data_IF_184823966474
#
_entry.id   IF_184823966474
#
_cell.length_a   1.000
_cell.length_b   1.000
_cell.length_c   1.000
_cell.angle_alpha   90.00
_cell.angle_beta   90.00
_cell.angle_gamma   90.00
#
_symmetry.space_group_name_H-M   'P 1'
#
loop_
_entity.id
_entity.type
_entity.pdbx_description
1 polymer ?
#
# COMPACT_ATOMS: atom_id res chain seq x y z
N UNK A 1 -21.75 6.89 -54.69
CA UNK A 1 -22.47 7.20 -54.14
C UNK A 1 -23.37 6.11 -53.61
N UNK A 2 -23.13 4.59 -53.02
CA UNK A 2 -23.55 4.26 -52.21
C UNK A 2 -23.16 3.78 -50.88
N UNK A 3 -22.67 4.44 -50.17
CA UNK A 3 -22.22 4.21 -48.96
C UNK A 3 -22.56 5.12 -48.10
N UNK A 4 -23.42 6.11 -48.16
CA UNK A 4 -24.30 7.32 -47.56
C UNK A 4 -25.62 7.04 -47.00
N UNK A 5 -26.46 6.13 -47.83
CA UNK A 5 -27.41 5.62 -47.06
C UNK A 5 -27.63 4.78 -46.16
N UNK A 6 -26.83 4.31 -45.47
CA UNK A 6 -26.80 2.80 -44.47
C UNK A 6 -26.32 3.42 -42.91
N UNK A 7 -26.18 5.02 -43.09
CA UNK A 7 -26.29 5.45 -41.83
C UNK A 7 -27.24 5.71 -41.14
N UNK A 8 -28.14 6.18 -42.17
CA UNK A 8 -29.54 6.94 -41.49
C UNK A 8 -30.62 6.03 -40.99
N UNK A 9 -30.56 4.90 -41.21
CA UNK A 9 -31.27 3.84 -40.76
C UNK A 9 -31.48 3.55 -39.50
N UNK A 10 -30.49 3.25 -38.52
CA UNK A 10 -29.61 2.75 -37.49
C UNK A 10 -29.86 4.07 -36.51
N UNK A 11 -30.34 5.32 -36.87
CA UNK A 11 -30.66 6.16 -35.57
C UNK A 11 -32.54 6.28 -35.61
N UNK A 12 -32.74 5.73 -36.27
CA UNK A 12 -34.41 6.02 -36.09
C UNK A 12 -35.16 4.60 -35.50
N UNK A 13 -34.11 3.77 -35.02
CA UNK A 13 -34.80 2.29 -34.02
C UNK A 13 -34.96 2.74 -32.47
N UNK A 14 -34.23 3.66 -32.09
CA UNK A 14 -33.85 4.06 -31.10
C UNK A 14 -34.51 4.84 -30.18
N UNK A 15 -35.86 5.69 -30.80
CA UNK A 15 -36.77 6.61 -30.28
C UNK A 15 -38.03 6.02 -30.01
N UNK A 16 -38.07 4.69 -29.92
CA UNK A 16 -39.89 3.92 -29.98
C UNK A 16 -40.20 3.64 -28.67
N UNK A 17 -39.29 3.30 -27.51
CA UNK A 17 -39.74 3.29 -26.39
C UNK A 17 -39.39 4.09 -25.23
N UNK A 18 -40.03 5.16 -25.19
CA UNK A 18 -39.87 5.81 -24.11
C UNK A 18 -41.65 6.48 -24.10
N UNK A 19 -42.63 5.54 -24.19
CA UNK A 19 -43.86 6.39 -24.01
C UNK A 19 -45.07 5.04 -23.50
N UNK A 20 -44.66 4.50 -22.21
CA UNK A 20 -45.71 4.09 -21.72
C UNK A 20 -45.22 3.64 -20.23
N UNK A 21 -45.53 4.63 -19.22
CA UNK A 21 -45.95 4.31 -17.88
C UNK A 21 -45.91 5.82 -16.69
N UNK A 22 -46.49 6.11 -16.78
CA UNK A 22 -47.46 7.24 -15.78
C UNK A 22 -48.04 6.42 -14.62
N UNK A 23 -47.75 6.51 -13.51
CA UNK A 23 -49.05 6.09 -13.06
C UNK A 23 -48.23 5.11 -11.25
N UNK A 24 -48.22 5.71 -10.20
CA UNK A 24 -48.47 5.54 -8.95
C UNK A 24 -46.93 5.50 -8.06
N UNK A 25 -46.98 6.31 -7.15
CA UNK A 25 -46.79 6.33 -5.60
C UNK A 25 -45.59 5.91 -5.08
N UNK A 26 -44.49 6.90 -4.29
CA UNK A 26 -43.78 6.38 -3.46
C UNK A 26 -43.70 5.49 -2.31
N UNK A 27 -43.18 4.33 -2.99
CA UNK A 27 -42.26 3.28 -1.98
C UNK A 27 -40.77 3.15 -1.81
N UNK A 28 -40.30 3.44 -1.40
CA UNK A 28 -39.02 3.43 -0.89
C UNK A 28 -38.81 1.71 -1.28
N UNK A 29 -38.42 1.00 -1.56
CA UNK A 29 -38.36 -0.17 -2.41
C UNK A 29 -36.60 -0.43 -1.43
N UNK A 30 -36.10 -0.45 -0.64
CA UNK A 30 -34.82 -1.71 -0.01
C UNK A 30 -34.37 -2.02 -1.36
N UNK A 31 -33.10 -2.21 -1.57
CA UNK A 31 -32.72 -2.73 -2.30
C UNK A 31 -32.41 -4.67 -1.91
N UNK A 32 -33.69 -5.35 -2.39
CA UNK A 32 -33.97 -6.40 -1.52
C UNK A 32 -33.76 -7.64 -2.62
N UNK A 33 -33.09 -8.59 -2.58
CA UNK A 33 -32.90 -9.48 -3.73
C UNK A 33 -34.45 -10.22 -4.09
N UNK A 34 -34.25 -10.91 -4.80
CA UNK A 34 -35.82 -11.57 -5.06
C UNK A 34 -36.49 -12.71 -3.79
N UNK A 35 -35.32 -13.03 -3.08
CA UNK A 35 -35.41 -13.65 -1.84
C UNK A 35 -35.77 -13.08 -0.73
N UNK A 36 -36.16 -11.74 -0.85
CA UNK A 36 -35.99 -11.02 0.55
C UNK A 36 -35.03 -10.13 1.28
N UNK A 37 -33.60 -10.61 0.71
CA UNK A 37 -32.32 -10.15 1.29
C UNK A 37 -32.20 -8.88 1.01
N UNK A 38 -31.03 -8.33 2.46
CA UNK A 38 -30.54 -6.86 2.10
C UNK A 38 -29.37 -7.39 1.35
N UNK A 39 -28.99 -6.95 0.50
CA UNK A 39 -27.70 -6.70 -0.41
C UNK A 39 -27.06 -5.63 -0.71
N UNK A 40 -25.80 -6.35 0.28
CA UNK A 40 -24.32 -5.12 0.89
C UNK A 40 -23.45 -5.43 -1.36
N UNK A 41 -23.60 -4.09 -1.76
CA UNK A 41 -22.37 -3.89 -2.72
C UNK A 41 -20.96 -3.74 -2.18
N UNK A 42 -20.18 -4.67 -1.98
CA UNK A 42 -18.93 -4.19 -1.98
C UNK A 42 -17.70 -3.84 -3.15
N UNK A 43 -17.37 -2.98 -3.48
CA UNK A 43 -15.86 -2.49 -4.73
C UNK A 43 -14.73 -2.86 -4.02
N UNK A 44 -14.32 -3.04 -4.59
CA UNK A 44 -12.73 -3.31 -4.68
C UNK A 44 -11.93 -3.00 -6.26
N UNK A 45 -10.40 -3.30 -6.01
CA UNK A 45 -9.46 -3.28 -7.26
C UNK A 45 -9.38 -5.20 -7.85
N UNK A 46 -8.59 -5.28 -8.22
CA UNK A 46 -9.03 -6.32 -9.34
C UNK A 46 -7.59 -7.36 -8.83
N UNK A 47 -7.15 -7.44 -7.85
CA UNK A 47 -6.29 -8.10 -7.40
C UNK A 47 -6.93 -9.58 -7.05
N UNK A 48 -6.60 -10.49 -7.48
CA UNK A 48 -6.94 -12.20 -7.80
C UNK A 48 -7.21 -12.76 -6.06
N UNK A 49 -5.84 -12.58 -5.32
CA UNK A 49 -5.96 -13.12 -4.08
C UNK A 49 -7.05 -12.17 -3.14
N UNK A 50 -6.96 -10.77 -3.35
CA UNK A 50 -7.79 -10.21 -2.61
C UNK A 50 -9.42 -10.52 -2.84
N UNK A 51 -9.58 -10.03 -3.43
CA UNK A 51 -10.95 -10.40 -4.48
C UNK A 51 -11.69 -11.41 -4.01
N UNK A 52 -10.94 -12.92 -3.67
CA UNK A 52 -11.30 -14.06 -3.39
C UNK A 52 -11.35 -13.74 -2.19
N UNK A 53 -10.45 -13.41 -1.35
CA UNK A 53 -10.27 -13.09 0.18
C UNK A 53 -11.77 -12.57 0.76
N UNK A 54 -12.16 -11.29 -0.44
CA UNK A 54 -13.10 -10.50 0.31
C UNK A 54 -15.07 -11.59 0.02
N UNK A 55 -14.77 -12.25 -1.31
CA UNK A 55 -15.65 -12.76 -1.65
C UNK A 55 -15.91 -14.23 -0.54
N UNK A 56 -14.95 -14.52 -0.27
CA UNK A 56 -14.78 -15.84 0.80
C UNK A 56 -15.56 -15.18 2.16
N UNK A 57 -15.17 -13.97 2.96
CA UNK A 57 -15.46 -13.33 3.81
C UNK A 57 -17.22 -12.67 3.66
N UNK A 58 -17.53 -12.34 2.37
CA UNK A 58 -18.95 -12.54 2.24
C UNK A 58 -19.83 -13.25 2.68
N UNK A 59 -19.31 -14.16 1.87
CA UNK A 59 -20.06 -16.10 2.45
C UNK A 59 -20.23 -15.97 3.87
N UNK A 60 -19.10 -16.23 4.28
CA UNK A 60 -18.43 -16.86 5.38
C UNK A 60 -19.81 -15.84 6.81
N UNK A 61 -20.13 -14.06 6.37
CA UNK A 61 -20.66 -12.86 6.77
C UNK A 61 -22.31 -13.73 6.43
N UNK A 62 -22.63 -14.12 5.76
CA UNK A 62 -23.79 -14.24 5.01
C UNK A 62 -24.81 -15.72 5.95
N UNK A 63 -23.54 -17.21 5.87
CA UNK A 63 -23.63 -17.84 7.00
C UNK A 63 -23.99 -17.64 8.20
N UNK A 64 -23.57 -16.74 8.98
CA UNK A 64 -23.58 -15.97 10.00
C UNK A 64 -24.87 -15.57 10.04
N UNK A 65 -25.00 -14.16 9.14
CA UNK A 65 -26.19 -13.73 8.60
C UNK A 65 -27.30 -14.05 7.73
N UNK A 66 -28.33 -14.59 7.75
CA UNK A 66 -28.86 -15.04 6.63
C UNK A 66 -29.72 -14.01 5.89
N UNK A 67 -30.24 -13.16 6.45
CA UNK A 67 -30.98 -12.05 5.99
C UNK A 67 -29.85 -11.09 4.67
N UNK A 68 -28.58 -11.04 4.98
CA UNK A 68 -27.69 -10.46 3.92
C UNK A 68 -27.14 -11.31 3.19
N UNK A 69 -26.80 -10.70 2.01
CA UNK A 69 -26.08 -11.48 0.74
C UNK A 69 -25.19 -10.02 0.41
N UNK A 70 -24.14 -10.31 0.07
CA UNK A 70 -22.50 -9.53 -0.07
C UNK A 70 -21.79 -9.81 -1.34
N UNK A 71 -22.37 -8.70 -2.37
CA UNK A 71 -21.71 -8.65 -3.91
C UNK A 71 -20.31 -8.07 -3.90
N UNK A 72 -19.56 -8.86 -4.03
CA UNK A 72 -18.06 -8.22 -4.36
C UNK A 72 -18.19 -8.03 -5.81
N UNK A 73 -17.80 -6.53 -6.53
CA UNK A 73 -17.57 -6.09 -7.55
C UNK A 73 -16.00 -5.50 -7.96
N UNK A 74 -15.23 -5.89 -8.58
CA UNK A 74 -13.52 -5.93 -9.07
C UNK A 74 -13.59 -5.27 -9.78
N UNK A 75 -12.67 -3.81 -10.07
CA UNK A 75 -12.55 -3.04 -10.93
C UNK A 75 -10.71 -2.41 -11.18
N UNK A 76 -10.25 -2.53 -12.59
CA UNK A 76 -8.82 -2.24 -12.81
C UNK A 76 -8.64 -0.92 -11.79
N UNK A 77 -7.31 -1.27 -11.21
CA UNK A 77 -6.62 -0.60 -10.22
C UNK A 77 -6.61 0.86 -11.00
N UNK A 78 -6.36 1.11 -12.44
CA UNK A 78 -6.07 2.88 -12.68
C UNK A 78 -7.40 3.29 -12.84
N UNK A 79 -8.27 2.49 -12.85
CA UNK A 79 -9.89 3.30 -13.20
C UNK A 79 -10.72 3.23 -11.37
N UNK A 80 -9.96 2.29 -10.58
CA UNK A 80 -10.78 2.46 -9.34
C UNK A 80 -11.18 3.89 -8.87
N UNK A 81 -10.04 4.38 -8.90
CA UNK A 81 -10.09 5.59 -7.85
C UNK A 81 -11.08 6.48 -8.76
N UNK A 82 -11.21 6.84 -9.58
CA UNK A 82 -12.32 7.58 -10.59
C UNK A 82 -13.61 7.07 -10.30
N UNK A 83 -13.97 5.62 -10.15
CA UNK A 83 -14.86 5.23 -9.64
C UNK A 83 -15.63 5.53 -8.46
N UNK A 84 -14.75 5.32 -7.58
CA UNK A 84 -15.37 5.64 -6.06
C UNK A 84 -15.43 6.88 -5.88
N UNK A 85 -14.73 7.84 -6.17
CA UNK A 85 -15.11 9.45 -6.97
C UNK A 85 -16.45 10.24 -7.37
N UNK A 86 -16.47 9.17 -8.49
CA UNK A 86 -17.86 9.44 -9.03
C UNK A 86 -19.09 8.63 -8.50
N UNK A 87 -18.81 7.39 -7.70
CA UNK A 87 -20.00 7.17 -6.93
C UNK A 87 -20.31 8.01 -5.87
N UNK A 88 -18.96 8.50 -4.89
CA UNK A 88 -19.57 8.95 -3.50
C UNK A 88 -19.81 10.45 -4.23
N UNK A 89 -20.18 11.02 -5.10
CA UNK A 89 -20.86 12.43 -5.86
C UNK A 89 -21.98 11.98 -6.07
N UNK A 90 -22.66 10.97 -6.56
CA UNK A 90 -24.01 10.70 -6.87
C UNK A 90 -24.96 10.73 -5.82
N UNK A 91 -25.85 11.26 -6.01
CA UNK A 91 -27.21 11.33 -5.15
C UNK A 91 -28.13 9.89 -5.04
N UNK A 92 -27.59 8.59 -6.13
CA UNK A 92 -28.77 7.90 -6.96
C UNK A 92 -28.55 6.48 -6.28
N UNK A 93 -27.15 6.19 -6.70
CA UNK A 93 -26.72 4.57 -6.61
C UNK A 93 -24.96 4.41 -6.28
N UNK A 94 -24.53 4.09 -5.31
CA UNK A 94 -23.10 3.72 -5.01
C UNK A 94 -22.79 2.33 -4.07
N UNK A 95 -21.65 2.18 -4.20
CA UNK A 95 -21.69 1.07 -3.47
C UNK A 95 -21.89 1.37 -1.69
N UNK A 96 -22.16 0.24 -0.98
CA UNK A 96 -22.42 0.21 0.47
C UNK A 96 -20.96 0.27 1.15
N UNK A 97 -19.93 -0.31 0.25
CA UNK A 97 -18.67 -0.74 1.11
C UNK A 97 -18.02 -0.58 -0.13
N UNK A 98 -16.71 0.29 0.23
CA UNK A 98 -15.31 0.28 -0.77
C UNK A 98 -14.07 -0.39 0.28
N UNK A 99 -13.39 -0.78 -0.37
CA UNK A 99 -11.74 -0.98 -0.05
C UNK A 99 -10.89 0.15 -1.08
N UNK A 100 -10.28 0.90 0.17
CA UNK A 100 -9.63 2.14 -0.74
C UNK A 100 -7.99 1.90 -0.25
N UNK A 101 -6.85 2.14 -0.50
CA UNK A 101 -5.61 2.44 -0.69
C UNK A 101 -5.44 3.72 0.82
N UNK A 102 -4.43 3.86 1.48
CA UNK A 102 -4.10 4.47 2.37
C UNK A 102 -3.69 5.95 1.66
N UNK A 103 -3.15 5.68 0.33
CA UNK A 103 -3.45 7.01 -0.46
C UNK A 103 -3.76 7.87 -0.66
N UNK A 104 -5.07 6.97 -1.33
CA UNK A 104 -6.41 7.95 -2.06
C UNK A 104 -7.49 7.76 -0.87
N UNK A 105 -7.32 7.52 0.57
CA UNK A 105 -8.06 8.30 1.07
C UNK A 105 -8.62 9.59 1.62
N UNK A 106 -7.77 10.38 1.62
CA UNK A 106 -7.64 11.71 2.90
C UNK A 106 -8.58 12.44 1.12
N UNK A 107 -8.71 12.17 -0.12
CA UNK A 107 -9.57 13.18 -1.11
C UNK A 107 -10.52 13.06 -0.52
N UNK A 108 -11.57 11.63 -0.45
CA UNK A 108 -12.89 10.96 0.04
C UNK A 108 -13.31 11.67 1.66
N UNK A 109 -12.06 11.40 2.46
CA UNK A 109 -12.76 12.19 4.12
C UNK A 109 -12.80 13.90 3.47
N UNK A 110 -12.18 14.01 3.11
CA UNK A 110 -12.45 15.94 2.46
C UNK A 110 -13.57 16.06 2.45
N UNK A 111 -14.02 15.47 1.34
CA UNK A 111 -15.28 15.18 0.30
C UNK A 111 -16.82 15.25 1.74
N UNK A 112 -16.32 14.84 2.84
CA UNK A 112 -17.53 14.24 3.87
C UNK A 112 -18.39 13.44 3.20
N UNK A 113 -18.05 12.70 2.35
CA UNK A 113 -19.18 11.67 1.30
C UNK A 113 -18.81 10.04 2.13
N UNK A 114 -17.81 10.20 3.23
CA UNK A 114 -18.26 8.89 4.13
C UNK A 114 -18.71 8.78 5.44
N UNK A 115 -19.47 7.90 5.68
CA UNK A 115 -19.77 8.10 6.91
C UNK A 115 -18.48 7.32 8.07
N UNK A 116 -18.66 8.30 9.25
CA UNK A 116 -17.75 8.30 10.27
C UNK A 116 -18.26 6.41 10.91
N UNK A 117 -17.27 6.02 11.31
CA UNK A 117 -16.46 4.66 12.19
C UNK A 117 -17.34 4.32 13.50
N UNK A 118 -18.33 3.74 13.74
CA UNK A 118 -19.12 3.31 15.10
C UNK A 118 -18.28 3.58 16.24
N UNK A 119 -18.96 4.15 17.12
CA UNK A 119 -18.08 4.16 18.30
C UNK A 119 -17.49 3.40 18.99
N UNK A 120 -17.86 1.71 18.79
CA UNK A 120 -17.44 0.97 19.55
C UNK A 120 -16.10 0.51 18.88
N UNK A 121 -15.82 0.30 17.32
CA UNK A 121 -15.15 0.05 16.52
C UNK A 121 -13.98 1.26 16.36
N UNK A 122 -14.23 2.26 16.94
CA UNK A 122 -13.24 3.79 16.89
C UNK A 122 -12.25 3.23 18.21
N UNK A 123 -13.59 2.78 19.26
CA UNK A 123 -12.35 2.83 20.42
C UNK A 123 -10.99 1.67 19.93
N UNK A 124 -11.69 -0.06 19.22
CA UNK A 124 -10.91 -0.83 18.84
C UNK A 124 -9.48 -0.13 18.15
N UNK A 125 -9.99 0.33 17.26
CA UNK A 125 -8.88 1.13 16.14
C UNK A 125 -7.98 2.24 17.28
N UNK A 126 -8.28 2.52 18.27
CA UNK A 126 -7.50 3.53 18.85
C UNK A 126 -6.36 2.54 19.84
N UNK A 127 -7.15 1.51 20.24
CA UNK A 127 -6.31 1.15 21.79
C UNK A 127 -5.77 -0.54 21.39
N UNK A 128 -6.61 -1.45 19.98
CA UNK A 128 -5.59 -2.35 19.72
C UNK A 128 -4.64 -2.31 18.15
N UNK A 129 -5.32 -1.42 17.47
CA UNK A 129 -4.42 -1.06 16.00
C UNK A 129 -3.25 -0.34 16.43
N UNK A 130 -2.17 -0.84 15.36
CA UNK A 130 -1.08 -0.15 15.06
C UNK A 130 -1.21 1.25 14.25
N UNK A 131 -0.03 2.26 15.42
CA UNK A 131 -0.56 3.68 14.93
C UNK A 131 -0.30 4.00 12.96
N UNK A 132 0.75 3.44 12.32
CA UNK A 132 0.67 3.23 11.07
C UNK A 132 -0.60 2.93 9.89
N UNK A 133 -1.02 1.86 10.59
CA UNK A 133 -2.71 1.22 10.09
C UNK A 133 -3.75 2.57 10.20
N UNK A 134 -3.65 3.05 11.25
CA UNK A 134 -5.15 4.13 11.27
C UNK A 134 -4.30 5.77 10.71
N UNK A 135 -3.60 5.96 10.88
CA UNK A 135 -2.87 7.37 10.56
C UNK A 135 -3.50 8.23 9.62
N UNK A 136 -3.84 8.11 8.10
CA UNK A 136 -4.82 8.53 7.26
C UNK A 136 -6.16 8.30 7.02
N UNK A 137 -6.61 7.36 8.03
CA UNK A 137 -7.93 7.26 8.05
C UNK A 137 -8.86 8.00 9.17
N UNK A 138 -8.00 8.69 9.56
CA UNK A 138 -8.72 9.39 10.23
C UNK A 138 -8.46 11.49 10.32
N UNK A 139 -9.44 12.41 10.64
CA UNK A 139 -10.03 13.44 10.36
C UNK A 139 -10.60 14.10 11.57
N UNK A 140 -10.00 15.03 12.54
CA UNK A 140 -10.40 16.06 13.85
C UNK A 140 -10.75 14.59 14.54
N UNK A 141 -9.96 13.75 15.11
CA UNK A 141 -9.88 12.82 16.31
C UNK A 141 -11.36 11.95 15.69
N UNK A 142 -11.86 11.21 14.68
CA UNK A 142 -12.79 10.88 14.15
C UNK A 142 -11.96 9.83 13.09
N UNK A 143 -12.40 8.44 13.13
CA UNK A 143 -12.24 7.53 11.90
C UNK A 143 -13.19 7.06 10.91
N UNK A 144 -12.85 7.26 9.58
CA UNK A 144 -13.47 7.04 8.78
C UNK A 144 -13.17 6.26 7.75
N UNK A 145 -12.31 5.23 8.33
CA UNK A 145 -11.32 4.01 7.30
C UNK A 145 -11.43 2.98 8.41
N UNK A 146 -11.58 1.38 8.58
CA UNK A 146 -10.80 0.46 9.51
C UNK A 146 -9.93 -0.30 8.83
N UNK A 147 -8.88 -0.49 8.68
CA UNK A 147 -7.22 -0.96 8.29
C UNK A 147 -7.76 -2.76 8.01
N UNK A 148 -7.37 -3.00 7.22
CA UNK A 148 -6.92 -4.59 6.49
C UNK A 148 -5.94 -5.10 6.92
N UNK A 149 -4.88 -4.29 6.94
CA UNK A 149 -3.45 -4.97 6.73
C UNK A 149 -2.36 -3.72 7.33
N UNK A 150 -1.43 -4.20 7.86
CA UNK A 150 0.11 -3.14 7.60
C UNK A 150 0.59 -3.77 6.94
N UNK A 151 0.40 -2.48 5.88
CA UNK A 151 1.32 -2.38 5.02
C UNK A 151 2.79 -1.48 4.92
N UNK A 152 3.76 -2.51 4.73
CA UNK A 152 5.19 -2.54 5.19
C UNK A 152 6.34 -2.78 4.10
N UNK A 153 6.87 -1.51 3.55
CA UNK A 153 7.79 -1.38 2.82
C UNK A 153 8.98 -1.17 2.85
N UNK A 154 9.70 -1.56 4.33
CA UNK A 154 10.63 -1.49 5.29
C UNK A 154 11.14 -3.41 5.95
N UNK A 155 11.83 -3.47 6.21
CA UNK A 155 12.23 -4.70 7.02
C UNK A 155 12.74 -6.16 6.38
N UNK A 156 12.06 -6.65 5.13
CA UNK A 156 12.54 -7.43 4.11
C UNK A 156 13.35 -7.42 3.49
N UNK A 157 13.60 -8.24 2.69
CA UNK A 157 14.49 -8.07 1.59
C UNK A 157 14.39 -10.24 0.36
N UNK A 158 14.16 -9.39 -0.70
CA UNK A 158 14.11 -10.59 -1.61
C UNK A 158 15.44 -10.83 -1.87
N UNK A 159 15.92 -12.12 -1.29
CA UNK A 159 17.14 -12.49 -2.42
C UNK A 159 17.33 -13.46 -3.16
N UNK A 160 17.81 -13.74 -4.32
CA UNK A 160 18.34 -14.44 -5.08
C UNK A 160 19.62 -15.75 -4.75
N UNK A 161 18.27 -16.96 -3.72
CA UNK A 161 18.67 -17.99 -3.57
C UNK A 161 20.08 -18.77 -4.35
N UNK A 162 20.00 -18.91 -5.43
CA UNK A 162 20.79 -19.71 -6.29
C UNK A 162 22.30 -18.67 -6.59
N UNK A 163 21.88 -17.17 -7.05
CA UNK A 163 23.42 -16.46 -6.81
C UNK A 163 24.14 -16.51 -5.19
N UNK A 164 23.27 -16.73 -4.32
CA UNK A 164 24.40 -16.80 -3.10
C UNK A 164 24.54 -18.22 -2.96
N UNK A 165 23.59 -18.95 -3.19
CA UNK A 165 24.19 -20.56 -2.91
C UNK A 165 25.99 -20.78 -3.95
N UNK A 166 25.53 -20.18 -5.11
CA UNK A 166 26.58 -20.85 -6.45
C UNK A 166 27.98 -19.81 -5.90
N UNK A 167 28.06 -18.69 -5.49
CA UNK A 167 29.14 -18.12 -4.59
C UNK A 167 29.30 -18.78 -3.86
N UNK A 168 28.65 -19.22 -2.85
CA UNK A 168 29.02 -20.04 -1.47
C UNK A 168 28.97 -18.57 -0.31
N UNK A 169 28.35 -17.50 -0.54
CA UNK A 169 27.92 -16.00 0.16
C UNK A 169 27.14 -16.74 1.45
N UNK A 170 26.83 -16.18 2.75
CA UNK A 170 25.49 -15.98 3.24
C UNK A 170 24.96 -15.23 2.83
N UNK A 171 23.72 -14.83 3.76
CA UNK A 171 23.26 -13.32 3.48
C UNK A 171 23.86 -12.59 5.17
N UNK A 172 23.23 -11.27 4.54
CA UNK A 172 24.50 -10.50 5.63
C UNK A 172 22.81 -10.36 6.82
N UNK A 173 24.04 -10.02 8.09
CA UNK A 173 23.46 -9.86 9.04
C UNK A 173 23.47 -8.23 9.87
N UNK A 174 24.18 -7.95 9.17
CA UNK A 174 24.51 -6.45 9.40
C UNK A 174 24.41 -5.09 8.31
N UNK A 175 24.55 -4.34 8.16
CA UNK A 175 24.50 -3.45 7.29
C UNK A 175 25.56 -3.03 6.89
N UNK A 176 27.18 -2.89 8.26
CA UNK A 176 28.52 -3.23 6.92
C UNK A 176 28.50 -4.84 6.22
N UNK A 177 27.97 -5.65 7.05
CA UNK A 177 28.18 -7.37 6.25
C UNK A 177 27.08 -7.34 4.86
N UNK A 178 26.02 -6.19 4.47
CA UNK A 178 25.00 -5.90 3.31
C UNK A 178 26.05 -5.09 2.58
N UNK A 179 26.73 -4.02 2.58
CA UNK A 179 27.31 -3.05 2.44
C UNK A 179 28.74 -3.96 1.72
N UNK A 180 29.52 -4.83 2.22
CA UNK A 180 30.45 -5.53 1.95
C UNK A 180 30.15 -6.67 0.93
N UNK A 181 28.91 -7.46 1.13
CA UNK A 181 28.33 -8.39 0.20
C UNK A 181 28.14 -7.82 -1.24
N UNK A 182 27.18 -6.33 -1.34
CA UNK A 182 26.64 -5.60 -2.18
C UNK A 182 27.89 -5.74 -2.81
N UNK A 183 29.29 -4.99 -2.56
CA UNK A 183 30.22 -4.85 -3.07
C UNK A 183 30.98 -5.59 -4.08
N UNK A 184 31.25 -6.95 -3.44
CA UNK A 184 31.56 -8.42 -3.58
C UNK A 184 31.19 -8.96 -4.63
N UNK A 185 29.31 -8.56 -5.00
CA UNK A 185 28.58 -9.55 -5.90
C UNK A 185 28.66 -7.96 -7.00
N UNK A 186 28.60 -7.36 -6.63
CA UNK A 186 28.06 -6.36 -7.68
C UNK A 186 29.29 -6.34 -9.01
N UNK A 187 28.75 -5.97 -10.33
CA UNK A 187 29.63 -5.63 -11.49
C UNK A 187 29.35 -5.02 -12.49
N UNK A 188 30.19 -4.06 -12.71
CA UNK A 188 30.08 -2.72 -13.59
C UNK A 188 30.91 -3.27 -14.76
N UNK A 189 30.27 -3.03 -15.89
CA UNK A 189 31.05 -2.83 -17.57
C UNK A 189 31.02 -1.27 -17.67
N UNK A 190 31.88 -0.39 -17.77
CA UNK A 190 31.93 0.92 -17.81
C UNK A 190 30.91 1.55 -17.31
N UNK A 191 29.92 2.05 -17.70
CA UNK A 191 28.49 2.68 -17.16
C UNK A 191 27.03 1.89 -16.67
N UNK A 192 27.32 0.74 -16.73
CA UNK A 192 26.17 -0.36 -16.62
C UNK A 192 26.76 -0.94 -15.84
N UNK A 193 25.94 -1.31 -15.04
CA UNK A 193 25.74 -2.16 -13.87
C UNK A 193 25.07 -3.25 -13.97
N UNK A 194 26.00 -4.55 -14.69
CA UNK A 194 24.91 -6.12 -15.24
C UNK A 194 24.83 -7.17 -14.34
N UNK A 195 25.42 -6.66 -12.97
CA UNK A 195 25.10 -7.39 -11.96
C UNK A 195 24.88 -6.34 -10.65
N UNK A 196 23.92 -6.13 -9.88
CA UNK A 196 23.51 -5.61 -8.75
C UNK A 196 23.82 -6.21 -7.42
N UNK A 197 24.04 -5.70 -6.51
CA UNK A 197 24.53 -5.96 -5.20
C UNK A 197 23.49 -6.22 -4.02
N UNK A 198 22.91 -4.67 -3.91
CA UNK A 198 21.95 -4.69 -3.24
C UNK A 198 20.90 -3.55 -3.86
N UNK A 199 19.70 -3.53 -3.77
CA UNK A 199 18.81 -2.53 -4.58
C UNK A 199 17.59 -2.14 -3.30
N UNK A 200 17.71 -0.81 -3.19
CA UNK A 200 16.52 -0.10 -2.84
C UNK A 200 16.36 1.15 -3.76
N UNK A 201 16.61 0.84 -4.64
CA UNK A 201 16.19 2.70 -5.99
C UNK A 201 15.12 2.24 -6.50
N UNK A 202 14.49 2.36 -6.27
CA UNK A 202 12.83 2.35 -6.82
C UNK A 202 12.21 3.33 -5.72
N UNK A 203 10.80 3.45 -6.32
CA UNK A 203 9.99 4.86 -5.63
C UNK A 203 9.50 4.52 -4.62
N UNK A 204 9.04 3.37 -4.34
CA UNK A 204 8.42 3.00 -2.62
C UNK A 204 10.13 2.67 -1.87
N UNK A 205 11.07 1.79 -2.04
CA UNK A 205 12.02 1.35 -1.18
C UNK A 205 12.85 2.32 -1.02
N UNK A 206 13.01 3.34 -2.05
CA UNK A 206 14.23 4.05 -1.77
C UNK A 206 14.01 5.21 -0.41
N UNK A 207 12.49 5.62 -0.33
CA UNK A 207 11.85 7.05 0.18
C UNK A 207 11.80 5.76 1.88
N UNK A 208 11.43 4.68 1.58
CA UNK A 208 10.65 3.67 3.11
C UNK A 208 12.33 3.80 3.66
N UNK A 209 13.01 3.35 2.62
CA UNK A 209 14.96 3.00 3.46
C UNK A 209 15.17 3.98 4.22
N UNK A 210 15.47 5.25 3.32
CA UNK A 210 15.83 6.56 3.55
C UNK A 210 15.02 7.17 4.99
N UNK A 211 14.02 6.66 5.41
CA UNK A 211 13.29 7.19 6.46
C UNK A 211 13.66 6.45 7.57
N UNK A 212 13.50 5.19 7.23
CA UNK A 212 13.91 4.21 8.78
C UNK A 212 15.53 4.21 8.75
N UNK A 213 16.40 4.78 7.97
CA UNK A 213 18.11 5.48 8.15
C UNK A 213 17.83 6.45 8.80
N UNK A 214 17.05 7.66 8.92
CA UNK A 214 17.02 8.67 9.67
C UNK A 214 16.77 8.05 11.05
N UNK A 215 15.34 7.15 11.06
CA UNK A 215 14.78 6.96 12.77
C UNK A 215 15.85 6.07 13.34
N UNK A 216 16.34 5.20 13.27
CA UNK A 216 17.17 4.12 13.12
C UNK A 216 18.96 4.99 13.59
N UNK A 217 19.06 6.06 13.44
CA UNK A 217 19.82 6.89 13.79
C UNK A 217 19.46 7.52 14.93
N UNK A 218 18.29 7.63 15.19
CA UNK A 218 17.28 8.45 16.68
C UNK A 218 17.36 9.93 16.01
N UNK A 219 17.36 10.28 14.93
CA UNK A 219 16.75 11.22 13.82
C UNK A 219 15.24 11.18 14.10
N UNK A 220 14.82 12.33 13.43
CA UNK A 220 13.21 12.81 13.69
C UNK A 220 13.11 13.41 11.95
N UNK A 221 12.45 13.30 10.85
CA UNK A 221 11.99 14.24 9.94
C UNK A 221 10.78 14.69 10.22
N UNK A 222 9.96 13.95 10.31
CA UNK A 222 8.16 14.74 10.85
C UNK A 222 8.51 15.31 12.03
N UNK A 223 8.23 17.22 11.89
CA UNK A 223 8.52 18.07 12.88
C UNK A 223 7.04 18.36 13.87
N UNK A 224 7.14 18.88 15.17
CA UNK A 224 5.93 19.25 15.98
C UNK A 224 4.79 19.48 14.93
N UNK A 225 4.86 20.44 14.10
CA UNK A 225 4.29 20.85 13.77
C UNK A 225 3.96 20.85 11.90
N UNK A 226 4.13 19.45 11.88
CA UNK A 226 3.43 18.28 11.16
C UNK A 226 4.58 18.51 9.54
N UNK A 227 5.58 19.98 9.72
CA UNK A 227 6.11 19.86 8.50
C UNK A 227 7.21 18.71 8.41
N UNK A 228 7.69 18.50 6.80
CA UNK A 228 9.26 17.45 6.80
C UNK A 228 10.11 18.57 7.02
N UNK A 229 11.19 17.68 7.34
CA UNK A 229 12.79 18.46 7.54
C UNK A 229 13.90 17.02 7.31
N UNK A 230 14.23 16.85 5.93
CA UNK A 230 15.30 15.94 5.55
C UNK A 230 16.72 16.15 5.94
N UNK A 231 17.01 17.61 5.74
CA UNK A 231 18.24 18.48 5.94
C UNK A 231 18.43 18.24 7.72
N UNK A 232 18.24 17.01 8.16
CA UNK A 232 18.93 16.84 10.06
C UNK A 232 20.28 15.81 9.02
N UNK A 233 21.52 16.34 10.49
CA UNK A 233 22.69 15.10 10.19
C UNK A 233 22.05 14.07 10.43
N UNK A 234 21.16 13.31 10.89
CA UNK A 234 20.87 11.71 10.52
C UNK A 234 20.42 11.48 8.97
N UNK A 235 19.51 12.88 8.06
CA UNK A 235 18.93 12.52 6.97
C UNK A 235 19.89 13.07 5.58
N UNK A 236 20.85 13.53 6.32
CA UNK A 236 22.22 14.35 5.74
C UNK A 236 22.89 12.51 5.47
N UNK A 237 23.30 12.47 6.34
CA UNK A 237 24.33 10.73 6.60
C UNK A 237 23.86 9.94 5.60
N UNK A 238 21.90 9.50 5.96
CA UNK A 238 21.27 8.42 5.01
C UNK A 238 21.65 9.16 3.90
N UNK A 239 21.38 9.70 3.50
CA UNK A 239 21.64 10.06 1.85
C UNK A 239 22.92 10.38 1.63
N UNK A 240 24.07 10.29 2.23
CA UNK A 240 25.20 10.08 1.56
C UNK A 240 25.65 8.57 1.70
N UNK A 241 25.02 7.84 2.41
CA UNK A 241 25.12 6.59 2.30
C UNK A 241 24.68 5.65 1.47
N UNK A 242 23.49 6.21 1.00
CA UNK A 242 22.68 5.92 -0.43
C UNK A 242 23.21 6.38 -1.52
N UNK A 243 23.53 7.49 -1.66
CA UNK A 243 24.35 8.00 -2.76
C UNK A 243 25.68 7.56 -3.30
N UNK A 244 26.51 6.71 -2.21
CA UNK A 244 27.68 6.29 -1.74
C UNK A 244 27.46 4.47 -2.78
N UNK A 245 26.22 3.92 -2.45
CA UNK A 245 25.81 2.66 -3.37
C UNK A 245 25.84 2.96 -4.57
N UNK A 246 25.31 4.09 -5.28
CA UNK A 246 25.39 3.63 -6.68
C UNK A 246 26.93 4.23 -7.04
N UNK A 247 27.49 5.47 -6.14
CA UNK A 247 28.86 5.88 -6.60
C UNK A 247 29.73 4.39 -6.88
N UNK A 248 29.41 3.55 -5.84
CA UNK A 248 30.32 2.23 -6.19
C UNK A 248 29.90 1.51 -6.94
N UNK A 249 28.86 1.66 -7.76
CA UNK A 249 28.23 0.18 -8.55
C UNK A 249 27.68 -0.58 -7.94
N UNK A 250 27.50 0.04 -6.50
CA UNK A 250 26.66 -1.58 -6.26
C UNK A 250 24.90 -1.55 -6.55
N UNK A 251 24.32 -0.57 -7.09
CA UNK A 251 23.32 -0.75 -7.66
C UNK A 251 23.39 0.90 -8.54
N UNK A 252 21.89 1.12 -9.54
CA UNK A 252 22.04 2.32 -10.79
C UNK A 252 20.09 3.16 -10.27
N UNK A 253 20.21 3.75 -10.94
CA UNK A 253 18.67 4.41 -11.00
C UNK A 253 18.22 4.04 -11.86
N UNK A 254 18.22 2.62 -12.94
CA UNK A 254 17.68 2.36 -14.06
C UNK A 254 16.07 2.25 -13.78
N UNK A 255 15.80 1.61 -12.33
CA UNK A 255 14.36 0.77 -12.06
C UNK A 255 13.64 2.15 -11.49
N UNK A 256 14.31 3.04 -10.77
CA UNK A 256 14.19 4.59 -10.90
C UNK A 256 13.03 5.57 -11.98
N UNK A 257 14.31 5.28 -12.89
CA UNK A 257 13.42 6.32 -13.81
C UNK A 257 12.86 5.21 -15.05
N UNK A 258 12.90 4.11 -15.37
CA UNK A 258 12.14 3.61 -15.61
C UNK A 258 10.58 3.56 -14.86
N UNK A 259 10.65 3.48 -13.68
CA UNK A 259 9.17 3.32 -12.99
C UNK A 259 8.64 1.58 -12.52
N UNK A 260 9.58 1.12 -12.50
CA UNK A 260 10.40 -0.20 -12.16
C UNK A 260 10.78 -0.83 -10.66
N UNK A 261 9.88 -1.85 -9.97
CA UNK A 261 10.67 -2.37 -8.80
C UNK A 261 12.19 -3.30 -9.21
N UNK A 262 13.01 -3.07 -8.16
CA UNK A 262 14.01 -3.38 -7.94
C UNK A 262 14.39 -5.20 -8.01
N UNK A 263 13.12 -5.33 -7.17
CA UNK A 263 13.17 -6.88 -7.18
C UNK A 263 12.57 -7.56 -8.48
N UNK A 264 12.90 -7.00 -9.35
CA UNK A 264 12.48 -7.62 -10.59
C UNK A 264 13.92 -7.93 -11.34
N UNK A 265 14.80 -7.56 -10.98
CA UNK A 265 16.36 -7.53 -10.98
C UNK A 265 16.89 -8.36 -10.53
N UNK A 266 16.05 -9.24 -9.18
CA UNK A 266 16.57 -10.67 -8.02
C UNK A 266 15.52 -11.51 -8.97
N UNK A 267 14.61 -10.96 -9.28
CA UNK A 267 14.07 -12.67 -10.24
C UNK A 267 14.36 -12.73 -11.13
N UNK A 268 15.06 -11.82 -11.99
CA UNK A 268 15.88 -12.38 -13.41
C UNK A 268 17.35 -12.24 -13.81
N UNK A 269 18.11 -13.03 -12.11
CA UNK A 269 19.06 -13.16 -11.98
C UNK A 269 20.34 -12.16 -12.50
N UNK A 270 19.59 -10.47 -12.48
CA UNK A 270 20.33 -9.58 -12.52
C UNK A 270 20.85 -8.56 -11.39
N UNK A 271 19.88 -9.21 -9.75
CA UNK A 271 20.32 -8.82 -8.59
C UNK A 271 20.75 -9.78 -7.54
N UNK A 272 21.26 -9.37 -6.34
CA UNK A 272 21.25 -10.26 -5.06
C UNK A 272 20.38 -10.22 -4.44
N UNK A 273 19.99 -8.70 -4.13
CA UNK A 273 18.87 -8.25 -2.82
C UNK A 273 18.40 -6.98 -3.43
N UNK A 274 17.36 -7.52 -2.95
CA UNK A 274 16.06 -6.44 -2.92
C UNK A 274 15.11 -5.91 -1.71
N UNK A 275 15.63 -4.80 -1.14
CA UNK A 275 14.45 -4.45 0.28
C UNK A 275 13.39 -4.21 -0.51
N UNK A 276 12.18 -4.60 0.00
CA UNK A 276 10.81 -4.39 -0.78
C UNK A 276 9.28 -4.92 0.39
N UNK A 277 8.42 -4.72 0.46
CA UNK A 277 7.63 -5.50 0.97
C UNK A 277 7.00 -6.84 0.84
N UNK A 278 6.72 -7.65 1.52
CA UNK A 278 6.03 -9.20 2.21
C UNK A 278 5.24 -9.40 0.70
N UNK A 279 4.69 -8.44 -0.40
CA UNK A 279 3.64 -8.56 -1.10
C UNK A 279 5.03 -9.15 -2.45
N UNK A 280 5.75 -8.86 -2.49
CA UNK A 280 6.84 -9.37 -3.48
C UNK A 280 6.85 -10.68 -3.68
N UNK A 281 6.83 -11.43 -2.43
CA UNK A 281 7.10 -12.80 -2.49
C UNK A 281 5.84 -13.18 -3.53
N UNK A 282 4.40 -12.85 -3.83
CA UNK A 282 3.62 -13.37 -4.49
C UNK A 282 3.95 -13.03 -5.66
N UNK A 283 4.85 -12.05 -6.27
CA UNK A 283 5.06 -11.58 -7.58
C UNK A 283 5.94 -12.64 -7.99
N UNK A 284 7.08 -12.88 -7.46
CA UNK A 284 7.95 -14.18 -7.65
C UNK A 284 7.52 -15.35 -7.73
N UNK A 285 6.46 -15.72 -7.42
CA UNK A 285 5.72 -16.70 -7.55
C UNK A 285 4.92 -17.15 -8.92
N UNK A 286 4.00 -16.33 -8.87
CA UNK A 286 2.92 -15.75 -10.01
C UNK A 286 3.20 -15.35 -10.63
N UNK A 287 4.21 -14.71 -10.96
CA UNK A 287 4.20 -13.15 -12.34
C UNK A 287 5.69 -14.24 -12.83
N UNK A 288 6.67 -15.01 -11.95
CA UNK A 288 7.87 -14.92 -12.44
C UNK A 288 8.16 -16.71 -12.76
N UNK A 289 7.53 -17.05 -12.38
CA UNK A 289 7.03 -19.08 -12.23
C UNK A 289 8.18 -19.41 -11.16
N UNK A 290 8.99 -18.48 -10.12
CA UNK A 290 9.96 -19.04 -9.41
C UNK A 290 9.11 -19.42 -8.33
N UNK A 291 10.32 -21.04 -7.52
CA UNK A 291 9.52 -21.47 -6.50
C UNK A 291 10.45 -20.66 -5.18
N UNK A 292 9.48 -20.32 -4.21
CA UNK A 292 9.96 -19.94 -3.02
C UNK A 292 11.19 -21.30 -2.30
N UNK A 293 12.30 -20.57 -2.00
CA UNK A 293 13.32 -21.85 -0.80
C UNK A 293 13.78 -22.36 -1.76
N UNK A 294 13.26 -22.57 -3.01
CA UNK A 294 14.85 -23.14 -3.97
C UNK A 294 15.27 -21.85 -5.21
N UNK A 295 15.05 -20.55 -5.75
CA UNK A 295 14.88 -19.73 -6.45
C UNK A 295 15.71 -18.67 -5.87
N UNK A 296 14.48 -18.30 -4.80
CA UNK A 296 14.77 -16.90 -4.06
C UNK A 296 14.07 -17.32 -2.67
N UNK A 297 14.32 -16.10 -1.32
CA UNK A 297 13.80 -16.46 -0.30
C UNK A 297 13.68 -14.77 0.11
N UNK A 298 12.77 -14.60 1.50
CA UNK A 298 12.74 -13.47 1.52
C UNK A 298 13.10 -13.14 3.22
N UNK A 299 14.08 -12.47 3.75
CA UNK A 299 15.02 -12.50 4.44
C UNK A 299 14.76 -10.94 5.08
N UNK A 300 15.31 -10.73 6.90
CA UNK A 300 15.29 -9.67 7.64
C UNK A 300 16.11 -8.61 6.36
N UNK A 301 15.98 -7.58 5.99
CA UNK A 301 17.07 -6.28 5.81
C UNK A 301 17.58 -6.00 6.91
N UNK A 302 19.25 -5.89 7.15
CA UNK A 302 20.19 -5.37 8.04
C UNK A 302 19.59 -4.04 8.45
N UNK A 303 19.13 -3.38 9.97
CA UNK A 303 18.96 -2.28 9.96
C UNK A 303 20.16 -1.65 9.98
N UNK A 304 20.22 -0.48 9.53
CA UNK A 304 21.27 0.97 9.34
C UNK A 304 21.79 1.43 10.91
N UNK A 305 20.89 1.65 11.34
CA UNK A 305 21.38 1.96 12.80
C UNK A 305 20.77 1.53 14.20
N UNK A 306 21.31 2.04 15.36
CA UNK A 306 21.46 0.97 16.57
C UNK A 306 19.91 0.45 16.89
N UNK A 307 19.11 1.28 16.73
CA UNK A 307 17.40 1.11 17.25
C UNK A 307 16.30 0.30 15.88
N UNK A 308 16.00 -0.56 16.39
CA UNK A 308 14.76 -0.75 15.29
C UNK A 308 13.48 0.14 15.20
N UNK A 309 13.60 1.23 14.34
CA UNK A 309 12.66 1.95 14.07
C UNK A 309 12.26 2.56 12.48
N UNK A 310 10.91 2.43 11.90
CA UNK A 310 11.02 2.88 10.82
C UNK A 310 9.50 3.51 10.30
N UNK A 311 9.36 4.53 9.07
CA UNK A 311 8.02 5.29 8.83
C UNK A 311 7.46 3.72 7.91
N UNK A 312 6.17 3.79 8.08
CA UNK A 312 4.92 3.43 7.54
C UNK A 312 3.60 3.76 6.87
N UNK A 313 3.23 3.41 6.38
CA UNK A 313 2.15 4.39 5.13
C UNK A 313 0.97 4.11 5.75
N UNK A 314 -0.17 4.11 5.97
CA UNK A 314 -1.30 3.36 5.87
C UNK A 314 -1.76 2.59 4.32
N UNK A 315 -1.60 1.10 4.60
CA UNK A 315 -2.14 0.34 4.23
C UNK A 315 -3.67 0.38 3.45
N UNK A 316 -4.35 -0.87 2.90
CA UNK A 316 -5.32 -0.80 2.63
C UNK A 316 -6.73 -0.82 3.77
N UNK A 317 -7.67 -0.24 3.95
CA UNK A 317 -8.52 -0.42 4.53
C UNK A 317 -10.76 -0.77 4.05
N UNK A 318 -11.25 -0.73 4.68
CA UNK A 318 -12.46 -0.57 4.29
C UNK A 318 -13.14 0.33 4.74
N UNK A 319 -14.15 1.30 4.19
CA UNK A 319 -14.30 2.73 4.16
C UNK A 319 -16.39 2.36 3.77
N UNK A 320 -17.06 2.99 4.44
CA UNK A 320 -18.50 3.24 4.24
C UNK A 320 -18.96 4.41 3.63
N UNK A 321 -19.39 4.49 2.56
CA UNK A 321 -19.62 5.77 1.84
C UNK A 321 -21.23 6.21 2.30
N UNK A 322 -21.17 7.39 2.86
CA UNK A 322 -22.49 7.96 3.63
C UNK A 322 -23.72 7.91 3.23
N UNK A 323 -23.62 8.18 1.26
CA UNK A 323 -24.92 7.87 0.55
C UNK A 323 -25.29 6.38 0.01
N UNK A 324 -24.27 5.66 0.55
CA UNK A 324 -25.07 3.78 0.78
C UNK A 324 -26.43 3.91 1.60
N UNK A 325 -27.11 3.03 0.49
CA UNK A 325 -28.49 2.62 1.33
C UNK A 325 -28.23 1.66 2.87
N UNK A 326 -27.84 1.24 2.75
CA UNK A 326 -27.90 -0.02 3.49
C UNK A 326 -26.54 -0.06 4.68
N UNK A 327 -26.04 1.40 5.33
CA UNK A 327 -24.81 1.76 6.28
C UNK A 327 -24.97 1.03 7.27
N UNK A 328 -26.33 1.01 8.25
CA UNK A 328 -25.98 0.35 9.24
C UNK A 328 -25.55 -1.25 9.17
N UNK A 329 -25.98 -2.02 7.75
CA UNK A 329 -25.67 -3.36 7.76
C UNK A 329 -24.07 -3.21 6.85
N UNK A 330 -23.62 -1.95 6.34
CA UNK A 330 -22.20 -2.08 5.69
C UNK A 330 -21.50 -2.61 6.98
N UNK A 331 -21.96 -1.30 7.74
CA UNK A 331 -20.89 -1.14 9.56
C UNK A 331 -21.13 -2.82 10.18
N UNK A 332 -22.19 -3.48 10.16
CA UNK A 332 -22.42 -5.03 10.43
C UNK A 332 -21.35 -6.00 9.69
N UNK A 333 -21.04 -5.70 8.76
CA UNK A 333 -20.11 -6.20 7.74
C UNK A 333 -18.63 -5.95 8.13
N UNK A 334 -18.21 -4.81 8.30
CA UNK A 334 -17.21 -3.94 8.75
C UNK A 334 -16.29 -4.78 9.81
N UNK A 335 -17.86 -4.58 10.69
CA UNK A 335 -17.31 -5.19 12.09
C UNK A 335 -17.03 -6.37 12.11
N UNK A 336 -17.65 -7.26 11.17
CA UNK A 336 -17.58 -9.02 11.16
C UNK A 336 -16.33 -9.06 10.57
N UNK A 337 -15.70 -8.34 9.70
CA UNK A 337 -14.62 -8.38 8.97
C UNK A 337 -13.37 -8.59 9.55
N UNK A 338 -13.13 -7.36 10.63
CA UNK A 338 -12.08 -6.41 11.64
C UNK A 338 -12.29 -7.82 13.13
N UNK A 339 -12.73 -8.54 12.71
CA UNK A 339 -12.78 -9.72 14.17
C UNK A 339 -11.37 -10.18 14.55
N UNK A 340 -10.95 -9.92 15.11
CA UNK A 340 -9.20 -11.05 15.08
C UNK A 340 -9.24 -12.62 14.18
N UNK A 341 -10.29 -13.18 14.47
CA UNK A 341 -10.84 -14.57 13.59
C UNK A 341 -10.47 -14.20 12.40
N UNK A 342 -10.99 -13.29 11.58
CA UNK A 342 -11.71 -13.03 10.61
C UNK A 342 -10.53 -12.03 9.80
N UNK A 343 -9.76 -11.18 10.50
CA UNK A 343 -8.65 -10.26 9.95
C UNK A 343 -7.50 -11.48 10.00
N UNK A 344 -7.32 -12.11 10.72
CA UNK A 344 -6.09 -12.95 10.41
C UNK A 344 -6.28 -13.96 9.48
N UNK A 345 -7.23 -14.48 8.60
CA UNK A 345 -7.58 -15.61 7.61
C UNK A 345 -7.51 -14.20 6.50
N UNK A 346 -8.08 -13.17 6.21
CA UNK A 346 -7.73 -12.49 5.13
C UNK A 346 -6.49 -11.71 5.20
N UNK A 347 -5.30 -11.83 6.15
CA UNK A 347 -4.19 -10.99 5.92
C UNK A 347 -3.23 -12.65 5.61
N UNK A 348 -3.52 -13.73 5.99
CA UNK A 348 -2.86 -15.11 5.24
C UNK A 348 -3.49 -15.23 4.03
N UNK A 349 -4.57 -15.14 3.29
CA UNK A 349 -5.15 -15.09 2.20
C UNK A 349 -4.35 -13.91 1.44
N UNK A 350 -4.26 -13.29 1.55
CA UNK A 350 -3.05 -11.76 1.03
C UNK A 350 -1.89 -11.88 1.16
N UNK A 351 -1.37 -12.49 1.90
CA UNK A 351 0.08 -12.43 1.82
C UNK A 351 0.39 -10.91 2.55
N UNK A 352 -0.63 -10.68 3.66
CA UNK A 352 -0.20 -9.45 4.44
C UNK A 352 -0.13 -9.48 6.10
N UNK A 353 0.49 -8.72 6.41
CA UNK A 353 0.79 -8.25 7.72
C UNK A 353 -0.27 -7.77 8.75
N UNK A 354 -0.85 -8.17 9.57
CA UNK A 354 -1.77 -7.94 10.58
C UNK A 354 -1.84 -6.53 11.30
N UNK A 355 -2.86 -5.60 11.12
CA UNK A 355 -2.69 -4.48 11.30
C UNK A 355 -3.11 -4.17 13.22
N UNK A 356 -3.58 -5.63 13.44
CA UNK A 356 -3.75 -5.25 14.81
C UNK A 356 -2.72 -5.77 15.99
N UNK A 357 -2.51 -5.11 17.16
CA UNK A 357 -1.76 -5.40 18.03
C UNK A 357 -1.86 -6.71 18.51
N UNK A 358 -3.50 -7.28 18.98
CA UNK A 358 -3.94 -8.50 19.55
C UNK A 358 -3.57 -9.82 18.59
N UNK A 359 -3.11 -9.41 16.95
CA UNK A 359 -2.81 -10.70 16.02
C UNK A 359 -0.85 -10.45 16.11
N UNK A 360 -0.56 -9.96 16.68
CA UNK A 360 1.24 -9.88 16.66
C UNK A 360 1.49 -11.41 16.64
N UNK A 361 1.16 -12.07 17.94
CA UNK A 361 1.33 -13.34 18.93
C UNK A 361 0.28 -14.60 18.29
N UNK A 362 -0.30 -14.14 17.19
CA UNK A 362 -1.18 -15.14 16.61
C UNK A 362 -0.07 -16.31 15.95
N UNK A 363 -0.45 -17.30 16.72
CA UNK A 363 -0.24 -18.84 16.12
C UNK A 363 -0.40 -19.15 14.76
N UNK A 364 -1.82 -18.91 14.37
CA UNK A 364 -2.44 -19.54 13.09
C UNK A 364 -1.63 -18.58 12.32
N UNK A 365 -1.05 -17.19 12.30
CA UNK A 365 -0.40 -16.34 11.50
C UNK A 365 0.74 -17.05 11.22
N UNK A 366 1.26 -17.40 12.39
CA UNK A 366 2.96 -17.75 12.59
C UNK A 366 3.39 -18.90 11.59
N UNK A 367 2.51 -19.82 11.87
CA UNK A 367 2.10 -21.21 11.18
C UNK A 367 2.22 -21.25 10.00
N UNK A 368 1.24 -20.24 9.22
CA UNK A 368 0.54 -20.00 8.28
C UNK A 368 1.67 -19.63 6.74
N UNK A 369 2.35 -18.18 7.68
CA UNK A 369 3.02 -17.14 7.09
C UNK A 369 4.68 -17.31 7.78
N UNK A 370 5.05 -18.32 7.60
CA UNK A 370 6.66 -18.65 8.32
C UNK A 370 7.68 -18.07 7.70
N UNK A 371 6.99 -17.44 6.32
CA UNK A 371 8.45 -16.86 5.64
C UNK A 371 8.84 -15.37 5.94
N UNK A 372 7.58 -14.54 6.14
CA UNK A 372 7.27 -13.33 7.10
C UNK A 372 6.99 -13.07 8.45
N UNK A 373 6.52 -13.94 8.87
CA UNK A 373 6.15 -14.21 10.29
C UNK A 373 7.40 -13.31 11.28
N UNK A 374 8.91 -13.22 10.86
CA UNK A 374 9.87 -12.52 11.77
C UNK A 374 9.45 -11.04 11.75
N UNK A 375 8.55 -10.49 10.29
CA UNK A 375 8.13 -8.99 10.50
C UNK A 375 7.28 -8.87 11.83
N UNK A 376 6.72 -9.44 12.05
CA UNK A 376 5.65 -9.05 13.39
C UNK A 376 6.26 -8.65 14.68
N UNK A 377 7.33 -9.11 14.60
CA UNK A 377 8.51 -8.62 15.98
C UNK A 377 8.80 -6.97 15.81
N UNK A 378 9.05 -6.63 14.57
CA UNK A 378 9.31 -5.18 14.15
C UNK A 378 8.46 -3.86 14.20
N UNK A 379 6.50 -4.78 13.65
CA UNK A 379 5.75 -3.96 13.45
C UNK A 379 5.44 -2.68 14.43
N UNK A 380 5.62 -3.06 15.83
CA UNK A 380 5.45 -2.35 17.13
C UNK A 380 6.76 -0.96 17.06
N UNK A 381 7.57 -1.05 16.18
CA UNK A 381 8.62 -0.22 15.99
C UNK A 381 7.71 0.80 14.80
N UNK A 382 7.38 0.52 14.08
CA UNK A 382 6.72 1.82 13.53
C UNK A 382 6.07 2.56 13.54
N UNK A 383 6.39 4.06 12.91
CA UNK A 383 5.93 5.03 13.39
C UNK A 383 5.09 5.28 12.08
N UNK A 384 3.61 6.30 12.16
CA UNK A 384 3.15 6.51 11.23
C UNK A 384 3.82 7.27 9.97
N UNK A 385 4.21 7.47 8.54
CA UNK A 385 4.31 8.29 7.63
C UNK A 385 4.34 10.12 7.57
N UNK A 386 3.05 10.16 8.49
CA UNK A 386 2.53 11.57 8.34
C UNK A 386 1.79 11.45 7.25
N UNK A 387 1.19 13.00 7.54
CA UNK A 387 0.15 13.34 6.47
C UNK A 387 0.65 13.02 4.81
N UNK A 388 1.82 12.91 4.40
CA UNK A 388 2.25 13.01 2.97
C UNK A 388 2.56 11.87 2.04
N UNK A 389 1.73 11.10 2.25
CA UNK A 389 2.01 9.47 1.47
C UNK A 389 1.05 9.51 0.30
N UNK A 390 1.73 10.11 -0.76
CA UNK A 390 1.21 11.13 -1.94
C UNK A 390 2.18 10.17 -2.99
N UNK A 391 1.72 10.23 -4.04
CA UNK A 391 2.50 9.77 -5.40
C UNK A 391 3.47 11.10 -5.80
N UNK A 392 2.58 11.90 -5.24
CA UNK A 392 3.66 13.39 -5.68
C UNK A 392 4.70 13.39 -4.40
N UNK A 393 4.57 13.04 -3.55
CA UNK A 393 6.01 13.24 -2.29
C UNK A 393 6.97 12.03 -2.74
N UNK A 394 6.55 11.03 -3.51
CA UNK A 394 7.50 10.25 -3.54
C UNK A 394 8.52 10.60 -5.43
N UNK A 395 7.12 11.50 -6.05
CA UNK A 395 7.82 12.17 -7.01
C UNK A 395 8.89 13.20 -6.80
N UNK A 396 8.34 14.34 -6.21
CA UNK A 396 9.24 15.23 -5.46
C UNK A 396 10.64 14.24 -4.87
N UNK A 397 10.60 13.49 -4.19
CA UNK A 397 11.97 13.36 -3.28
C UNK A 397 13.06 12.04 -4.61
N UNK A 398 12.08 11.45 -5.62
CA UNK A 398 12.80 10.55 -6.44
C UNK A 398 13.44 11.70 -7.55
N UNK A 399 13.00 12.85 -8.10
CA UNK A 399 13.22 13.92 -8.99
C UNK A 399 14.58 14.52 -8.05
N UNK A 400 14.47 15.06 -6.67
CA UNK A 400 15.31 15.08 -5.82
C UNK A 400 16.96 14.20 -6.07
N UNK A 401 16.46 12.74 -5.68
CA UNK A 401 17.50 11.42 -5.74
C UNK A 401 18.01 11.86 -7.40
N UNK A 402 17.69 11.60 -8.21
CA UNK A 402 18.28 11.50 -9.33
C UNK A 402 19.05 12.98 -9.91
N UNK A 403 18.76 13.87 -8.84
CA UNK A 403 19.61 15.28 -9.43
C UNK A 403 20.75 15.20 -8.75
N UNK A 404 20.60 14.64 -7.50
CA UNK A 404 22.08 14.63 -6.53
C UNK A 404 22.97 13.33 -7.13
N UNK A 405 22.25 12.51 -8.00
CA UNK A 405 23.32 10.80 -8.68
C UNK A 405 24.15 11.44 -9.92
N UNK A 406 23.40 12.56 -10.82
CA UNK A 406 23.74 13.15 -11.86
C UNK A 406 24.29 14.36 -11.59
N UNK A 407 24.79 15.04 -10.22
CA UNK A 407 26.02 15.87 -9.88
C UNK A 407 27.53 15.72 -9.49
N UNK A 408 28.27 16.01 -10.31
CA UNK A 408 29.49 15.78 -9.97
C UNK A 408 29.99 16.03 -8.67
N UNK A 409 29.59 17.22 -8.10
CA UNK A 409 29.58 18.13 -6.85
C UNK A 409 27.92 18.07 -5.79
N UNK A 410 27.42 17.19 -5.29
CA UNK A 410 25.79 16.98 -4.90
C UNK A 410 25.90 18.35 -3.60
N UNK A 411 25.13 19.45 -3.64
CA UNK A 411 24.69 19.92 -2.43
C UNK A 411 23.35 19.09 -1.68
N UNK A 412 23.93 18.48 -0.99
CA UNK A 412 22.56 17.55 -0.43
C UNK A 412 21.76 17.87 0.36
N UNK A 413 22.22 18.86 1.52
CA UNK A 413 22.22 19.69 2.41
C UNK A 413 21.13 20.18 2.08
N UNK A 414 21.21 21.73 0.67
CA UNK A 414 20.64 22.00 -0.46
C UNK A 414 19.19 21.30 -1.08
N UNK A 415 19.41 20.48 -1.40
CA UNK A 415 18.64 18.97 -2.14
C UNK A 415 17.58 19.22 -1.16
N UNK A 416 17.97 18.29 0.09
CA UNK A 416 17.00 18.10 1.11
C UNK A 416 15.95 18.72 1.64
N UNK A 417 16.55 19.91 1.81
CA UNK A 417 15.90 21.38 2.42
C UNK A 417 14.50 21.85 1.21
N UNK A 418 15.10 21.83 -0.20
CA UNK A 418 14.48 21.91 -0.76
C UNK A 418 13.13 21.07 -1.34
N UNK A 419 13.59 20.16 -0.83
CA UNK A 419 12.45 18.68 -1.45
C UNK A 419 11.48 19.03 0.04
N UNK A 420 11.93 18.66 1.39
CA UNK A 420 11.37 19.39 2.54
C UNK A 420 10.43 20.61 2.31
N UNK A 421 10.90 21.91 1.58
CA UNK A 421 9.66 22.57 1.53
C UNK A 421 8.78 22.58 0.63
N UNK A 422 9.13 22.03 -0.44
CA UNK A 422 8.43 21.43 -1.51
C UNK A 422 7.18 20.55 -1.01
N UNK A 423 7.80 19.14 -0.41
CA UNK A 423 6.79 18.30 -0.16
C UNK A 423 5.64 18.99 0.85
N UNK A 424 6.48 19.34 2.01
CA UNK A 424 5.57 20.05 3.32
C UNK A 424 4.50 21.02 2.21
N UNK A 425 4.89 21.91 1.30
CA UNK A 425 3.74 23.18 0.77
C UNK A 425 2.90 22.22 -0.20
N UNK A 426 3.45 21.56 -1.14
CA UNK A 426 2.19 20.71 -2.13
C UNK A 426 1.62 19.44 -1.88
N UNK A 427 2.14 18.77 -0.89
CA UNK A 427 1.64 17.13 -0.67
C UNK A 427 1.50 17.19 0.92
N UNK A 428 0.86 18.16 2.01
CA UNK A 428 0.25 18.26 3.01
C UNK A 428 -0.76 17.98 2.76
N UNK A 429 -1.72 16.61 3.28
CA UNK A 429 -3.04 16.27 3.23
C UNK A 429 -3.39 17.44 4.37
N UNK A 430 -4.33 18.01 3.83
CA UNK A 430 -5.17 19.51 4.99
C UNK A 430 -5.64 18.97 6.23
N UNK A 431 -5.31 18.01 6.99
CA UNK A 431 -5.92 18.25 8.15
C UNK A 431 -4.93 17.46 9.15
N UNK A 432 -4.94 18.27 10.29
CA UNK A 432 -3.76 17.84 11.44
C UNK A 432 -4.23 16.10 12.40
N UNK A 433 -3.50 16.11 12.84
CA UNK A 433 -4.00 14.59 13.40
C UNK A 433 -4.02 14.81 14.92
N UNK A 434 -4.04 16.51 14.88
CA UNK A 434 -3.97 16.98 16.95
C UNK A 434 -4.92 17.58 16.68
N UNK A 435 -6.43 17.08 17.17
CA UNK A 435 -7.35 17.74 18.17
C UNK A 435 -7.62 17.37 18.98
#
# INVERSE_FOLDING_TARGET
MKKKLLSVLLCAAMVGSLAAGCGSKNDKKDASDGDGKTVLTFWCHDNAPWVKAYKEMGKKFEKANPDYKVEVQEYPFEVYNDKIQTALTSSTSGPDIIAVWGGLAPSFIQSDALSEVPEDLSKELKEDYLAPTVGIYQKEGKYYGVPMEFNLEYGGMIVNKKLFDDAGISYPKTWEDLRKVSKEVSRQNGEVVEMKGFEMIDTDALICNYLAMILQQGGQYLQEDDSINFATPEGIKAMEEILSMVKDGECDLDNLTAGEYCYNDVYQDKGYMSSVGSWAIGEGTDSYDLTYGEDFEYVPVPQYGEKMAFASETGWGIMVPDNGKNKDAAWEFVKFFSEPENLVQHNIACNQLPPRKSLLDSEEYKEAMPNIAFLLDILPSGQWMGPYNTSDMREIFDQMFIGLCQSDNPDIEGALKEASEKITEECQIGYSMDE
#
